data_IF_015958502139
#
_entry.id   IF_015958502139
#
_cell.length_a   1.000
_cell.length_b   1.000
_cell.length_c   1.000
_cell.angle_alpha   90.00
_cell.angle_beta   90.00
_cell.angle_gamma   90.00
#
_symmetry.space_group_name_H-M   'P 1'
#
loop_
_entity.id
_entity.type
_entity.pdbx_description
1 polymer ?
#
# COMPACT_ATOMS: atom_id res chain seq x y z
N UNK A 1 2.28 -13.60 14.94
CA UNK A 1 2.36 -12.94 13.44
C UNK A 1 1.52 -13.16 12.65
N UNK A 2 0.58 -12.20 12.48
CA UNK A 2 -0.61 -12.09 11.58
C UNK A 2 0.25 -11.64 10.10
N UNK A 3 0.01 -12.90 9.44
CA UNK A 3 -0.02 -12.70 7.86
C UNK A 3 -0.70 -12.27 7.30
N UNK A 4 -0.57 -11.18 6.86
CA UNK A 4 -1.40 -10.30 5.50
C UNK A 4 -1.23 -10.31 4.10
N UNK A 5 -2.16 -11.00 3.65
CA UNK A 5 -1.95 -11.47 2.04
C UNK A 5 -2.92 -10.50 1.17
N UNK A 6 -2.34 -10.44 -0.02
CA UNK A 6 -3.14 -9.22 -0.59
C UNK A 6 -3.25 -9.77 -2.31
N UNK A 7 -4.23 -9.30 -2.95
CA UNK A 7 -4.21 -10.13 -4.53
C UNK A 7 -3.82 -8.92 -4.81
N UNK A 8 -3.31 -8.80 -5.89
CA UNK A 8 -3.03 -7.54 -7.18
C UNK A 8 -3.52 -7.84 -8.53
N UNK A 9 -3.66 -6.53 -9.33
CA UNK A 9 -3.87 -7.18 -10.91
C UNK A 9 -2.46 -6.46 -11.02
N UNK A 10 -1.79 -6.84 -12.16
CA UNK A 10 -0.44 -5.90 -12.19
C UNK A 10 -1.10 -5.83 -13.82
N UNK A 11 -0.80 -4.09 -14.22
CA UNK A 11 -0.73 -4.00 -15.92
C UNK A 11 0.17 -4.86 -16.87
N UNK A 12 0.03 -5.31 -18.09
CA UNK A 12 0.52 -6.43 -18.45
C UNK A 12 2.16 -5.98 -18.13
N UNK A 13 2.14 -4.51 -19.11
CA UNK A 13 3.73 -4.17 -19.12
C UNK A 13 4.57 -4.25 -17.72
N UNK A 14 3.59 -3.80 -17.13
CA UNK A 14 4.55 -3.82 -16.11
C UNK A 14 5.00 -5.08 -15.14
N UNK A 15 3.85 -6.52 -15.45
CA UNK A 15 4.03 -8.02 -15.34
C UNK A 15 5.47 -8.33 -16.16
N UNK A 16 5.66 -7.45 -17.24
CA UNK A 16 6.76 -8.35 -18.24
C UNK A 16 8.49 -7.48 -17.69
N UNK A 17 8.09 -6.22 -16.90
CA UNK A 17 9.40 -5.74 -16.49
C UNK A 17 9.58 -6.54 -15.47
N UNK A 18 8.61 -6.98 -14.17
CA UNK A 18 9.06 -8.00 -13.47
C UNK A 18 9.16 -9.23 -13.69
N UNK A 19 8.76 -9.87 -15.03
CA UNK A 19 8.86 -11.04 -15.34
C UNK A 19 11.02 -10.96 -15.72
N UNK A 20 11.24 -9.98 -16.59
CA UNK A 20 12.87 -9.49 -16.80
C UNK A 20 13.40 -9.43 -15.55
N UNK A 21 12.94 -8.55 -14.43
CA UNK A 21 14.37 -8.75 -12.75
C UNK A 21 14.03 -10.02 -12.65
N UNK A 22 13.42 -10.96 -12.42
CA UNK A 22 13.58 -12.36 -12.11
C UNK A 22 14.61 -13.19 -12.77
N UNK A 23 13.80 -12.85 -14.20
CA UNK A 23 14.98 -13.94 -15.12
C UNK A 23 16.00 -13.34 -15.25
N UNK A 24 16.81 -12.25 -15.21
CA UNK A 24 18.01 -11.19 -14.61
C UNK A 24 18.85 -11.86 -13.17
N UNK A 25 17.51 -12.47 -12.68
CA UNK A 25 17.98 -13.26 -11.07
C UNK A 25 18.31 -11.75 -9.93
N UNK A 26 17.79 -10.73 -10.33
CA UNK A 26 18.09 -9.36 -9.43
C UNK A 26 16.62 -9.92 -7.73
N UNK A 27 15.20 -10.66 -8.36
CA UNK A 27 15.02 -11.01 -7.56
C UNK A 27 14.57 -12.64 -7.62
N UNK A 28 14.12 -13.59 -6.64
CA UNK A 28 13.58 -14.80 -6.28
C UNK A 28 12.32 -15.25 -6.98
N UNK A 29 11.59 -14.66 -7.10
CA UNK A 29 10.24 -13.85 -7.38
C UNK A 29 9.58 -13.13 -7.14
N UNK A 30 8.12 -12.79 -7.52
CA UNK A 30 7.34 -11.78 -7.55
C UNK A 30 6.86 -11.53 -6.15
N UNK A 31 6.87 -12.03 -5.62
CA UNK A 31 6.75 -11.94 -3.97
C UNK A 31 7.63 -11.18 -3.15
N UNK A 32 8.39 -11.36 -2.96
CA UNK A 32 10.75 -10.73 -2.92
C UNK A 32 10.18 -9.71 -3.11
N UNK A 33 10.18 -9.09 -5.03
CA UNK A 33 10.09 -8.13 -5.38
C UNK A 33 8.89 -7.16 -5.13
N UNK A 34 8.01 -7.47 -4.83
CA UNK A 34 6.66 -6.53 -4.22
C UNK A 34 6.98 -6.47 -2.53
N UNK A 35 7.13 -7.37 -1.91
CA UNK A 35 7.54 -6.43 -0.79
C UNK A 35 8.92 -5.74 -0.12
N UNK A 36 9.77 -5.88 -1.17
CA UNK A 36 11.11 -4.75 -1.56
C UNK A 36 10.80 -3.72 -1.83
N UNK A 37 9.43 -3.54 -3.00
CA UNK A 37 9.29 -2.36 -3.31
C UNK A 37 8.60 -1.85 -2.37
N UNK A 38 7.06 -2.35 -1.64
CA UNK A 38 6.68 -2.16 -0.88
C UNK A 38 7.81 -1.25 0.58
N UNK A 39 8.23 -1.70 0.93
CA UNK A 39 9.35 -1.53 1.99
C UNK A 39 9.81 -0.06 1.47
N UNK A 40 10.92 0.08 0.31
CA UNK A 40 11.47 1.05 0.06
C UNK A 40 10.21 2.40 -0.43
N UNK A 41 9.34 2.27 -0.85
CA UNK A 41 8.30 2.99 -0.77
C UNK A 41 8.04 3.11 0.16
N UNK A 42 7.35 2.66 0.85
CA UNK A 42 6.99 3.51 2.58
C UNK A 42 8.68 3.89 3.29
N UNK A 43 9.57 2.95 3.10
CA UNK A 43 11.01 4.13 3.96
C UNK A 43 11.39 5.20 3.00
N UNK A 44 11.15 5.40 1.72
CA UNK A 44 11.08 6.55 0.58
C UNK A 44 10.25 8.04 1.34
N UNK A 45 9.64 7.68 1.56
CA UNK A 45 8.39 8.53 1.96
C UNK A 45 7.20 8.66 3.48
N UNK A 46 8.52 8.07 4.30
CA UNK A 46 7.99 8.15 5.63
C UNK A 46 7.83 9.61 6.38
N UNK A 47 8.20 10.53 6.19
CA UNK A 47 8.00 12.07 6.10
C UNK A 47 6.71 12.43 5.48
N UNK A 48 6.63 12.19 4.58
CA UNK A 48 4.90 12.75 3.95
C UNK A 48 3.91 11.74 3.82
N UNK A 49 4.61 10.47 4.46
CA UNK A 49 3.08 9.72 5.02
C UNK A 49 2.51 9.80 6.50
N UNK A 50 3.44 10.07 7.46
CA UNK A 50 3.33 10.76 8.37
C UNK A 50 2.50 12.15 8.50
N UNK A 51 2.83 12.64 8.18
CA UNK A 51 1.87 14.12 7.72
C UNK A 51 0.38 14.07 6.95
N UNK A 52 0.62 13.09 5.96
CA UNK A 52 -0.84 12.66 5.43
C UNK A 52 -2.10 11.43 6.48
N UNK A 53 -1.25 10.36 7.08
CA UNK A 53 -2.01 9.77 8.03
C UNK A 53 -2.57 10.85 9.14
N UNK A 54 -1.87 11.33 9.69
CA UNK A 54 -1.87 13.07 10.47
C UNK A 54 -3.27 13.37 10.26
N UNK A 55 -3.19 14.12 9.06
CA UNK A 55 -4.68 14.85 8.28
C UNK A 55 -5.56 14.33 8.15
N UNK A 56 -5.22 12.78 7.71
CA UNK A 56 -6.58 11.79 7.45
C UNK A 56 -7.40 11.09 8.93
N UNK A 57 -6.65 11.29 9.87
CA UNK A 57 -6.37 10.51 11.49
C UNK A 57 -7.71 11.88 12.37
N UNK A 58 -7.31 13.39 11.18
CA UNK A 58 -8.10 14.49 12.25
C UNK A 58 -9.20 14.88 11.28
N UNK A 59 -9.10 14.57 9.84
CA UNK A 59 -10.75 14.22 9.14
C UNK A 59 -11.62 13.50 9.46
N UNK A 60 -11.02 12.36 10.23
CA UNK A 60 -12.08 11.17 10.56
C UNK A 60 -12.86 11.75 11.61
N UNK A 61 -12.17 12.40 12.49
CA UNK A 61 -12.65 12.66 13.90
C UNK A 61 -13.71 13.95 13.61
N UNK A 62 -13.36 14.73 12.58
CA UNK A 62 -14.27 15.61 12.24
C UNK A 62 -15.56 15.32 11.47
N UNK A 63 -15.56 13.75 11.01
CA UNK A 63 -17.18 13.71 10.39
C UNK A 63 -17.87 12.40 11.90
N UNK A 64 -17.42 12.21 12.59
CA UNK A 64 -18.69 11.40 13.59
C UNK A 64 -19.40 12.26 14.36
N UNK A 65 -19.18 13.82 14.29
CA UNK A 65 -20.50 14.51 14.42
C UNK A 65 -21.85 14.83 13.85
N UNK A 66 -21.71 14.35 12.99
CA UNK A 66 -23.26 14.41 12.19
C UNK A 66 -23.84 13.02 12.31
N UNK A 67 -23.80 11.87 13.25
CA UNK A 67 -24.63 10.88 13.18
C UNK A 67 -25.68 11.27 13.62
N UNK A 68 -26.70 12.41 13.77
CA UNK A 68 -27.94 12.59 14.16
C UNK A 68 -28.27 11.71 13.80
N UNK A 69 -28.87 10.79 14.61
CA UNK A 69 -30.07 9.99 14.56
C UNK A 69 -31.50 10.13 14.00
N UNK A 70 -31.97 10.04 13.20
CA UNK A 70 -33.47 10.08 12.88
C UNK A 70 -34.20 8.86 12.36
N UNK A 71 -35.33 8.34 12.83
CA UNK A 71 -35.78 7.05 12.49
C UNK A 71 -36.65 7.34 11.31
N UNK A 72 -36.84 5.75 10.94
CA UNK A 72 -37.74 5.33 10.35
C UNK A 72 -38.19 3.74 10.33
#
# INVERSE_FOLDING_TARGET
MTETSATIQLPPRLAEQVKTHIQEGWFPNLNALIIEALRRYLETHQGELTERFIREDVEWGLHDKEWTGSGN
#
